data_IF_157998176513
#
_entry.id   IF_157998176513
#
_cell.length_a   1.000
_cell.length_b   1.000
_cell.length_c   1.000
_cell.angle_alpha   90.00
_cell.angle_beta   90.00
_cell.angle_gamma   90.00
#
_symmetry.space_group_name_H-M   'P 1'
#
loop_
_entity.id
_entity.type
_entity.pdbx_description
1 polymer ?
#
# COMPACT_ATOMS: atom_id res chain seq x y z
N UNK A 1 17.75 44.42 -14.14
CA UNK A 1 19.46 43.09 -14.17
C UNK A 1 19.04 42.37 -15.28
N UNK A 2 19.77 42.27 -16.03
CA UNK A 2 19.53 41.04 -17.03
C UNK A 2 20.70 39.97 -16.07
N UNK A 3 19.77 38.80 -16.33
CA UNK A 3 20.41 37.57 -15.75
C UNK A 3 21.39 36.47 -16.92
N UNK A 4 22.54 36.65 -16.60
CA UNK A 4 23.60 36.32 -17.47
C UNK A 4 23.19 34.36 -17.75
N UNK A 5 23.49 34.30 -18.94
CA UNK A 5 23.53 32.92 -19.13
C UNK A 5 23.87 31.56 -18.46
N UNK A 6 24.78 31.97 -17.59
CA UNK A 6 25.42 31.69 -16.39
C UNK A 6 24.56 31.39 -14.80
N UNK A 7 24.08 32.46 -14.43
CA UNK A 7 23.13 32.57 -13.32
C UNK A 7 21.91 31.86 -14.06
N UNK A 8 21.56 31.99 -15.06
CA UNK A 8 20.31 31.05 -15.35
C UNK A 8 20.47 29.54 -15.26
N UNK A 9 21.13 29.20 -15.76
CA UNK A 9 21.96 28.15 -15.92
C UNK A 9 22.41 27.51 -14.29
N UNK A 10 22.60 27.73 -13.40
CA UNK A 10 22.82 28.37 -12.02
C UNK A 10 21.52 27.79 -11.40
N UNK A 11 20.83 28.39 -11.62
CA UNK A 11 19.25 28.20 -10.73
C UNK A 11 18.50 27.00 -11.67
N UNK A 12 18.38 26.75 -12.54
CA UNK A 12 18.42 25.60 -12.95
C UNK A 12 18.72 24.20 -12.66
N UNK A 13 19.94 24.13 -12.46
CA UNK A 13 20.54 23.02 -11.63
C UNK A 13 20.32 23.25 -10.41
N UNK A 14 20.39 24.26 -9.68
CA UNK A 14 19.93 24.28 -7.85
C UNK A 14 18.27 24.00 -7.95
N UNK A 15 17.36 23.85 -9.05
CA UNK A 15 16.16 23.74 -9.12
C UNK A 15 15.99 21.69 -9.02
N UNK A 16 16.91 21.48 -9.93
CA UNK A 16 16.74 20.11 -10.18
C UNK A 16 17.45 19.57 -8.98
N UNK A 17 18.54 19.56 -8.54
CA UNK A 17 19.04 19.02 -7.18
C UNK A 17 18.17 19.12 -6.37
N UNK A 18 17.63 20.24 -6.00
CA UNK A 18 16.46 20.23 -4.91
C UNK A 18 15.64 19.30 -5.03
N UNK A 19 14.73 19.38 -6.30
CA UNK A 19 13.89 18.66 -6.60
C UNK A 19 14.13 16.77 -6.63
N UNK A 20 15.22 16.71 -7.36
CA UNK A 20 15.88 15.43 -7.31
C UNK A 20 16.14 15.13 -5.53
N UNK A 21 16.40 15.78 -4.94
CA UNK A 21 16.77 15.50 -3.58
C UNK A 21 15.54 15.32 -2.53
N UNK A 22 14.47 16.44 -2.64
CA UNK A 22 12.75 16.04 -2.69
C UNK A 22 12.36 14.22 -3.07
N UNK A 23 12.76 14.02 -4.33
CA UNK A 23 11.59 12.73 -4.92
C UNK A 23 12.64 11.51 -4.63
N UNK A 24 13.95 11.92 -4.21
CA UNK A 24 14.64 10.71 -3.41
C UNK A 24 14.73 10.11 -2.21
N UNK A 25 14.40 11.17 -1.37
CA UNK A 25 14.51 10.97 -0.08
C UNK A 25 13.54 11.10 0.77
N UNK A 26 12.20 11.88 0.30
CA UNK A 26 11.59 13.12 1.16
C UNK A 26 10.27 12.42 0.97
N UNK A 27 9.89 12.09 -0.55
CA UNK A 27 8.54 11.71 -1.70
C UNK A 27 9.25 10.87 -2.43
N UNK A 28 8.32 10.07 -2.98
CA UNK A 28 8.42 8.63 -3.85
C UNK A 28 6.96 8.98 -4.46
N UNK A 29 7.25 9.06 -5.38
CA UNK A 29 6.18 8.43 -6.61
C UNK A 29 5.67 7.34 -7.20
N UNK A 30 4.47 6.62 -6.61
CA UNK A 30 4.15 5.44 -6.66
C UNK A 30 2.83 5.17 -7.76
N UNK A 31 2.59 4.03 -9.03
CA UNK A 31 1.41 4.22 -9.41
C UNK A 31 0.61 2.43 -8.88
N UNK A 32 -1.04 2.52 -8.81
CA UNK A 32 -1.61 1.30 -8.47
C UNK A 32 -1.80 1.18 -9.44
N UNK A 33 -1.40 -0.56 -9.29
CA UNK A 33 -1.68 -1.71 -10.76
C UNK A 33 -2.79 -2.43 -10.23
N UNK A 34 -3.52 -2.67 -9.39
CA UNK A 34 -3.79 -3.60 -8.85
C UNK A 34 -5.49 -3.17 -8.03
N UNK A 35 -6.93 -4.09 -8.25
CA UNK A 35 -7.80 -3.21 -7.43
C UNK A 35 -8.51 -4.06 -6.15
N UNK A 36 -6.39 -4.72 -5.61
CA UNK A 36 -6.88 -4.73 -4.09
C UNK A 36 -7.19 -3.60 -3.07
N UNK A 37 -6.98 -2.33 -3.15
CA UNK A 37 -7.23 -1.51 -2.47
C UNK A 37 -8.30 -0.54 -2.96
N UNK A 38 -9.46 -0.83 -3.59
CA UNK A 38 -10.04 -0.77 -4.05
C UNK A 38 -11.54 -0.11 -3.39
N UNK A 39 -11.85 1.58 -3.27
CA UNK A 39 -13.08 2.00 -2.45
C UNK A 39 -11.75 3.17 -1.80
N UNK A 40 -10.63 2.73 -1.62
CA UNK A 40 -9.48 4.13 -1.52
C UNK A 40 -8.85 4.49 -2.77
N UNK A 41 -7.76 3.73 -3.32
CA UNK A 41 -7.40 3.66 -4.21
C UNK A 41 -7.77 2.68 -5.57
N UNK A 42 -7.44 3.36 -7.00
CA UNK A 42 -7.88 2.99 -7.91
C UNK A 42 -6.69 2.45 -9.00
N UNK A 43 -7.09 1.17 -9.30
CA UNK A 43 -5.87 1.27 -10.53
C UNK A 43 -6.04 2.60 -11.42
N UNK A 44 -4.35 2.84 -12.02
CA UNK A 44 -4.05 4.06 -12.54
C UNK A 44 -3.62 5.13 -11.59
N UNK A 45 -3.99 5.06 -10.16
CA UNK A 45 -3.90 6.16 -9.23
C UNK A 45 -2.12 6.52 -8.94
N UNK A 46 -2.11 7.68 -9.24
CA UNK A 46 -0.70 8.38 -9.35
C UNK A 46 -0.47 9.01 -7.80
N UNK A 47 0.39 7.80 -6.85
CA UNK A 47 0.65 8.35 -5.49
C UNK A 47 2.11 9.70 -5.28
N UNK A 48 1.98 10.66 -3.90
CA UNK A 48 2.94 10.47 -3.60
C UNK A 48 3.40 10.45 -1.95
N UNK A 49 4.16 9.05 -1.80
CA UNK A 49 4.59 8.69 -0.40
C UNK A 49 5.33 9.35 0.34
N UNK A 50 5.04 9.96 1.63
CA UNK A 50 5.67 10.14 2.39
C UNK A 50 6.45 9.26 3.02
N UNK A 51 8.14 9.82 2.55
CA UNK A 51 9.13 7.93 3.48
C UNK A 51 9.65 8.71 4.63
N UNK A 52 9.19 10.04 4.88
CA UNK A 52 10.08 10.38 6.33
C UNK A 52 9.23 10.10 7.72
N UNK A 53 8.30 10.29 7.85
CA UNK A 53 7.10 10.65 8.89
C UNK A 53 6.98 9.17 9.70
N UNK A 54 7.33 7.81 9.09
CA UNK A 54 7.30 6.37 9.48
C UNK A 54 8.58 6.03 9.26
N UNK A 55 9.54 6.72 8.86
CA UNK A 55 11.23 6.39 8.91
C UNK A 55 11.35 6.07 10.45
N UNK A 56 12.92 5.03 10.71
CA UNK A 56 13.01 5.19 12.38
C UNK A 56 13.49 6.43 12.32
N UNK A 57 13.25 6.60 13.70
CA UNK A 57 13.99 8.47 14.24
C UNK A 57 15.50 8.49 14.12
N UNK A 58 15.41 9.35 13.62
CA UNK A 58 17.01 10.11 13.35
C UNK A 58 17.42 11.82 13.91
N UNK A 59 18.35 11.98 14.69
CA UNK A 59 18.79 12.57 15.13
C UNK A 59 19.07 13.85 14.13
N UNK A 60 19.47 13.77 12.64
CA UNK A 60 19.66 14.52 11.77
C UNK A 60 18.93 14.88 11.15
N UNK A 61 17.46 14.73 11.17
CA UNK A 61 16.03 15.62 11.28
C UNK A 61 15.46 15.72 12.79
N UNK A 62 15.90 16.71 13.42
CA UNK A 62 14.72 17.24 14.98
C UNK A 62 13.49 17.72 14.38
N UNK A 63 13.17 18.26 13.37
CA UNK A 63 11.96 19.09 13.02
C UNK A 63 10.83 18.45 12.05
N UNK A 64 11.38 16.50 11.96
CA UNK A 64 10.33 15.78 11.38
C UNK A 64 9.83 15.08 13.04
N UNK A 65 8.43 14.74 12.16
CA UNK A 65 7.36 14.12 13.57
C UNK A 65 7.67 12.71 12.56
N UNK A 66 8.33 11.96 13.54
CA UNK A 66 8.26 10.34 13.23
C UNK A 66 6.92 9.95 14.11
N UNK A 67 6.55 9.06 13.87
CA UNK A 67 5.68 8.26 14.67
C UNK A 67 5.58 6.56 13.99
N UNK A 68 5.19 5.98 14.84
CA UNK A 68 4.53 4.66 14.35
C UNK A 68 3.46 4.14 13.74
N UNK A 69 3.51 3.32 12.72
CA UNK A 69 2.50 3.16 12.38
C UNK A 69 1.18 2.60 12.95
N UNK A 70 0.04 2.82 12.31
CA UNK A 70 -1.16 3.09 13.06
C UNK A 70 -2.15 2.27 12.44
N UNK A 71 -3.31 1.39 13.51
CA UNK A 71 -4.73 0.60 12.84
C UNK A 71 -4.92 2.03 11.92
N UNK A 72 -5.33 1.88 10.94
CA UNK A 72 -6.29 2.41 9.69
C UNK A 72 -5.16 3.12 8.67
N UNK A 73 -3.80 2.98 8.65
CA UNK A 73 -2.86 3.69 8.21
C UNK A 73 -2.92 2.61 6.61
N UNK A 74 -3.39 4.15 5.66
CA UNK A 74 -2.36 3.28 4.33
C UNK A 74 -1.42 3.12 4.44
N UNK A 75 -0.45 2.05 4.00
CA UNK A 75 1.11 2.35 3.87
C UNK A 75 1.49 1.44 2.87
N UNK A 76 2.93 1.81 2.05
CA UNK A 76 3.82 1.65 1.22
C UNK A 76 4.35 0.69 2.19
N UNK A 77 5.15 -0.84 1.68
CA UNK A 77 5.51 -1.77 2.49
C UNK A 77 6.72 -2.63 0.78
N UNK A 78 7.36 -3.33 1.65
CA UNK A 78 8.08 -4.10 0.57
C UNK A 78 7.47 -5.57 0.94
N UNK A 79 7.07 -6.44 0.12
CA UNK A 79 5.97 -7.83 0.64
C UNK A 79 7.58 -8.61 1.20
N UNK A 80 7.00 -9.08 2.45
CA UNK A 80 8.39 -9.83 2.89
C UNK A 80 8.39 -11.33 1.98
N UNK A 81 10.09 -11.73 1.94
CA UNK A 81 10.66 -12.48 0.89
C UNK A 81 10.46 -12.12 -0.42
N UNK A 82 10.27 -10.70 -1.01
CA UNK A 82 10.25 -10.02 -1.89
C UNK A 82 10.93 -8.53 -2.19
N UNK A 83 12.42 -8.65 -2.31
CA UNK A 83 12.95 -7.38 -2.12
C UNK A 83 12.83 -6.14 -2.53
N UNK A 84 11.99 -6.27 -3.77
CA UNK A 84 12.01 -5.52 -5.08
C UNK A 84 10.36 -4.95 -5.13
N UNK A 85 9.20 -5.96 -4.54
CA UNK A 85 7.98 -5.75 -4.78
C UNK A 85 7.47 -4.82 -3.73
N UNK A 86 6.56 -3.40 -3.92
CA UNK A 86 6.15 -2.71 -3.08
C UNK A 86 4.69 -3.03 -3.16
N UNK A 87 4.12 -3.44 -1.79
CA UNK A 87 2.49 -2.89 -2.22
C UNK A 87 2.13 -1.55 -0.98
N UNK A 88 1.21 -1.74 -1.77
CA UNK A 88 0.17 -0.67 -0.54
C UNK A 88 -1.13 -1.51 0.12
N UNK A 89 -1.33 -1.83 1.18
CA UNK A 89 -2.52 -2.80 1.74
C UNK A 89 -2.84 -1.33 3.34
N UNK A 90 -3.99 -1.45 3.42
CA UNK A 90 -4.38 -0.63 5.09
C UNK A 90 -3.63 -1.64 6.01
N UNK A 91 -3.31 -0.58 6.70
CA UNK A 91 -2.50 -1.80 8.56
C UNK A 91 -4.22 -1.83 9.46
N UNK A 92 -4.00 -3.12 9.70
CA UNK A 92 -5.32 -3.68 10.66
C UNK A 92 -4.90 -3.88 11.69
N UNK A 93 -3.56 -4.49 12.25
CA UNK A 93 -3.68 -4.78 13.28
C UNK A 93 -1.56 -4.70 13.59
N UNK A 94 -1.61 -3.86 14.95
CA UNK A 94 -0.54 -3.50 15.39
C UNK A 94 0.12 -5.18 16.65
N UNK A 95 1.51 -4.71 16.90
CA UNK A 95 2.58 -5.37 17.37
C UNK A 95 1.68 -5.66 19.08
N UNK A 96 1.43 -6.73 19.37
CA UNK A 96 0.52 -7.11 20.76
C UNK A 96 -0.98 -7.21 20.54
N UNK A 97 -1.40 -7.15 19.75
CA UNK A 97 -2.91 -7.24 18.72
C UNK A 97 -3.49 -8.61 18.84
N UNK A 98 -4.70 -8.92 19.33
CA UNK A 98 -5.15 -10.57 19.42
C UNK A 98 -6.63 -9.96 18.03
N UNK A 99 -6.65 -10.74 17.04
CA UNK A 99 -6.96 -10.23 15.78
C UNK A 99 -7.72 -11.36 15.12
N UNK A 100 -9.00 -11.09 15.41
CA UNK A 100 -9.47 -12.37 14.09
C UNK A 100 -10.97 -11.63 13.42
N UNK A 101 -11.50 -12.65 12.28
CA UNK A 101 -12.27 -11.94 11.28
C UNK A 101 -13.52 -12.82 11.71
N UNK A 102 -14.95 -12.41 11.86
CA UNK A 102 -16.27 -12.77 11.63
C UNK A 102 -16.99 -12.65 11.02
N UNK A 103 -17.66 -12.68 10.12
CA UNK A 103 -18.36 -12.47 8.82
C UNK A 103 -17.32 -11.82 8.16
N UNK A 104 -16.53 -11.14 7.90
CA UNK A 104 -15.37 -10.39 7.19
C UNK A 104 -15.34 -8.92 8.26
N UNK A 105 -16.09 -8.95 9.43
CA UNK A 105 -15.73 -8.12 10.27
C UNK A 105 -14.59 -8.11 10.89
N UNK A 106 -13.77 -7.40 11.18
CA UNK A 106 -12.19 -7.26 12.45
C UNK A 106 -12.90 -7.02 12.93
N UNK A 107 -12.08 -8.14 14.31
CA UNK A 107 -12.07 -8.03 15.57
C UNK A 107 -10.92 -7.49 16.15
N UNK A 108 -10.70 -6.90 16.90
CA UNK A 108 -9.19 -6.50 17.73
C UNK A 108 -9.70 -6.01 18.94
N UNK A 109 -8.53 -7.53 19.75
CA UNK A 109 -8.88 -7.64 20.79
C UNK A 109 -10.35 -7.63 21.78
N UNK A 110 -11.17 -8.27 20.93
CA UNK A 110 -12.23 -8.88 21.61
C UNK A 110 -13.43 -7.59 21.13
N UNK A 111 -12.64 -6.18 20.48
CA UNK A 111 -13.90 -5.03 20.01
C UNK A 111 -14.24 -5.21 18.77
N UNK A 112 -15.33 -5.45 17.70
CA UNK A 112 -15.56 -5.41 17.15
C UNK A 112 -15.28 -3.77 16.11
N UNK A 113 -14.66 -3.26 14.91
CA UNK A 113 -13.82 -2.69 14.42
C UNK A 113 -14.71 -2.41 13.43
N UNK A 114 -15.17 -0.51 13.14
CA UNK A 114 -16.16 0.01 12.03
C UNK A 114 -14.72 0.19 10.96
N UNK A 115 -15.21 -0.35 10.02
CA UNK A 115 -14.40 -0.67 8.64
C UNK A 115 -15.09 0.35 7.15
N UNK A 116 -15.16 1.63 7.37
CA UNK A 116 -16.07 1.98 6.40
C UNK A 116 -15.19 2.63 4.69
N UNK A 117 -14.14 1.59 4.83
CA UNK A 117 -12.92 1.84 3.49
C UNK A 117 -13.09 -0.01 3.10
N UNK A 118 -13.29 -0.62 3.99
CA UNK A 118 -13.36 -2.41 3.42
C UNK A 118 -14.75 -2.22 2.75
N UNK A 119 -14.35 -3.37 1.56
CA UNK A 119 -16.28 -3.64 0.54
C UNK A 119 -16.58 -4.82 2.17
N UNK A 120 -18.12 -4.65 2.08
CA UNK A 120 -18.56 -5.97 2.94
C UNK A 120 -18.69 -6.72 1.96
N UNK A 121 -18.90 -7.82 3.39
CA UNK A 121 -19.00 -9.23 2.57
C UNK A 121 -20.28 -9.51 2.57
N UNK A 122 -20.91 -10.03 1.54
CA UNK A 122 -22.42 -10.21 1.21
C UNK A 122 -21.92 -11.75 1.22
N UNK A 123 -23.50 -12.87 1.37
CA UNK A 123 -23.62 -13.76 1.04
C UNK A 123 -23.13 -14.68 -0.46
N UNK A 124 -22.81 -13.90 -1.35
CA UNK A 124 -22.65 -14.18 -2.44
C UNK A 124 -21.20 -14.28 -3.12
N UNK A 125 -20.35 -13.31 -2.00
CA UNK A 125 -18.91 -13.26 -2.22
C UNK A 125 -17.73 -14.30 -0.91
N UNK A 126 -18.88 -14.47 0.15
CA UNK A 126 -18.35 -15.28 1.95
C UNK A 126 -17.74 -15.95 1.39
N UNK A 127 -16.25 -16.16 2.07
CA UNK A 127 -15.01 -17.32 1.81
C UNK A 127 -15.08 -17.56 3.36
N UNK A 128 -14.83 -18.59 3.92
CA UNK A 128 -14.48 -18.69 5.26
C UNK A 128 -13.04 -19.08 5.51
N UNK A 129 -12.25 -18.87 4.83
CA UNK A 129 -10.58 -18.21 4.84
C UNK A 129 -10.92 -16.80 4.62
N UNK A 130 -11.30 -16.11 4.06
CA UNK A 130 -11.27 -14.99 3.97
C UNK A 130 -12.21 -13.95 4.95
N UNK A 131 -13.16 -14.67 5.28
CA UNK A 131 -14.32 -13.53 6.20
C UNK A 131 -14.36 -14.55 7.63
N UNK A 132 -13.84 -15.47 7.94
CA UNK A 132 -13.36 -16.13 9.34
C UNK A 132 -12.02 -16.50 9.84
N UNK A 133 -11.28 -16.07 9.56
CA UNK A 133 -9.84 -15.94 9.62
C UNK A 133 -9.44 -15.37 11.10
N UNK A 134 -8.54 -16.21 11.77
CA UNK A 134 -8.09 -16.87 11.38
C UNK A 134 -8.48 -18.99 11.80
N UNK A 135 -10.07 -19.06 12.02
CA UNK A 135 -10.42 -20.39 11.86
C UNK A 135 -9.98 -21.14 10.76
N UNK A 136 -9.42 -20.50 9.64
CA UNK A 136 -8.90 -21.97 8.65
C UNK A 136 -7.89 -21.48 8.11
N UNK A 137 -6.94 -22.23 8.40
CA UNK A 137 -5.61 -22.09 8.33
C UNK A 137 -5.07 -21.53 6.53
N UNK A 138 -4.00 -20.93 6.40
CA UNK A 138 -3.63 -20.80 4.91
C UNK A 138 -2.79 -21.78 4.71
N UNK A 139 -3.20 -22.40 3.24
CA UNK A 139 -2.64 -23.40 2.83
C UNK A 139 -1.26 -23.00 1.80
N UNK A 140 0.52 -24.02 1.93
CA UNK A 140 1.12 -23.35 1.38
C UNK A 140 0.92 -23.84 -0.55
N UNK A 141 1.20 -22.33 -0.68
CA UNK A 141 0.44 -21.97 -2.41
C UNK A 141 2.00 -21.37 -3.08
N UNK A 142 2.23 -21.60 -4.14
CA UNK A 142 3.48 -21.07 -4.92
C UNK A 142 2.56 -19.33 -5.13
N UNK A 143 3.85 -18.49 -4.91
CA UNK A 143 3.23 -16.73 -5.15
C UNK A 143 2.29 -16.34 -4.44
N UNK A 144 1.58 -16.78 -3.68
CA UNK A 144 0.01 -16.76 -2.80
C UNK A 144 0.93 -16.92 -0.84
N UNK A 145 1.17 -17.93 -0.75
CA UNK A 145 1.26 -18.05 0.77
C UNK A 145 2.70 -19.22 1.10
N UNK A 146 3.84 -18.14 1.42
CA UNK A 146 5.01 -18.81 2.06
C UNK A 146 4.95 -20.37 2.75
N UNK A 147 5.55 -20.99 2.06
CA UNK A 147 5.43 -22.62 3.42
C UNK A 147 5.74 -22.01 4.81
N UNK A 148 6.65 -21.16 4.84
CA UNK A 148 6.64 -20.69 6.31
C UNK A 148 6.13 -19.79 6.74
N UNK A 149 5.50 -19.12 6.52
CA UNK A 149 4.16 -19.03 7.33
C UNK A 149 2.74 -19.87 7.23
N UNK A 150 2.50 -20.63 6.46
CA UNK A 150 1.71 -21.77 6.58
C UNK A 150 1.92 -22.41 7.66
N UNK A 151 3.31 -22.95 7.98
CA UNK A 151 4.21 -23.69 9.39
C UNK A 151 4.11 -23.00 10.05
N UNK A 152 4.58 -21.97 10.61
CA UNK A 152 4.67 -20.51 11.58
C UNK A 152 2.75 -20.64 11.97
N UNK A 153 2.00 -20.29 11.39
CA UNK A 153 0.75 -19.76 11.45
C UNK A 153 -0.17 -20.60 12.38
N UNK A 154 0.25 -22.06 12.90
CA UNK A 154 -0.53 -22.99 14.38
C UNK A 154 -0.05 -21.95 15.34
N UNK A 155 1.06 -21.70 15.41
CA UNK A 155 2.04 -21.18 16.35
C UNK A 155 1.67 -19.57 16.85
N UNK A 156 0.55 -18.89 15.83
CA UNK A 156 0.58 -17.79 16.08
C UNK A 156 -0.80 -17.60 16.64
N UNK A 157 -1.93 -18.63 16.36
CA UNK A 157 -3.27 -18.32 17.09
C UNK A 157 -3.21 -19.27 18.43
N UNK A 158 -3.78 -17.99 19.25
CA UNK A 158 -4.21 -18.53 21.12
C UNK A 158 -5.41 -18.52 20.98
N UNK A 159 -6.15 -18.87 21.49
CA UNK A 159 -7.80 -19.05 21.66
C UNK A 159 -8.24 -18.15 20.57
N UNK A 160 -8.37 -18.67 19.32
CA UNK A 160 -9.26 -17.96 18.28
C UNK A 160 -8.67 -17.05 17.82
N UNK A 161 -7.78 -16.27 18.11
CA UNK A 161 -7.38 -15.24 17.62
C UNK A 161 -5.69 -15.46 17.19
N UNK A 162 -5.61 -14.59 16.17
CA UNK A 162 -4.31 -14.01 15.68
C UNK A 162 -3.44 -13.44 16.38
N UNK A 163 -2.30 -13.50 17.00
CA UNK A 163 -1.61 -12.70 17.83
C UNK A 163 -0.40 -11.83 17.38
N UNK A 164 -0.43 -10.95 17.04
CA UNK A 164 0.95 -10.31 16.31
C UNK A 164 1.64 -9.78 16.92
N UNK A 165 2.93 -9.94 16.41
CA UNK A 165 4.28 -10.65 17.40
C UNK A 165 4.78 -9.27 17.45
N UNK A 166 6.04 -8.74 18.20
CA UNK A 166 6.67 -7.75 18.15
C UNK A 166 7.78 -6.94 17.01
N UNK A 167 7.20 -5.85 17.00
CA UNK A 167 7.81 -5.31 15.74
C UNK A 167 7.23 -5.70 14.22
N UNK A 168 6.18 -6.62 14.24
CA UNK A 168 5.66 -6.96 13.21
C UNK A 168 3.93 -6.18 12.67
N UNK A 169 3.61 -6.47 11.69
CA UNK A 169 2.19 -5.71 11.43
C UNK A 169 1.24 -6.65 10.69
N UNK A 170 -0.13 -6.41 10.75
CA UNK A 170 -0.51 -7.46 9.68
C UNK A 170 -1.64 -6.27 8.95
N UNK A 171 -1.68 -6.59 7.59
CA UNK A 171 -1.97 -5.47 6.41
C UNK A 171 -3.33 -6.50 5.46
N UNK A 172 -4.21 -5.65 5.45
CA UNK A 172 -5.28 -6.34 4.53
C UNK A 172 -5.70 -4.98 3.50
N UNK A 173 -6.26 -5.59 2.12
CA UNK A 173 -6.61 -4.87 1.25
C UNK A 173 -8.02 -4.22 1.64
N UNK A 174 -8.54 -2.91 1.13
CA UNK A 174 -9.79 -2.77 0.97
C UNK A 174 -10.80 -3.54 0.50
N UNK A 175 -10.67 -3.61 -0.73
CA UNK A 175 -11.28 -5.16 -1.06
C UNK A 175 -10.85 -6.07 -1.04
N UNK A 176 -11.65 -6.83 -0.04
CA UNK A 176 -10.90 -7.88 0.98
C UNK A 176 -11.00 -9.08 0.09
N UNK A 177 -12.03 -9.24 -0.75
CA UNK A 177 -12.15 -10.61 -1.52
C UNK A 177 -10.95 -10.40 -2.83
N UNK A 178 -10.41 -9.59 -2.97
CA UNK A 178 -9.85 -9.36 -4.53
C UNK A 178 -7.99 -8.82 -3.73
N UNK A 179 -7.46 -9.29 -2.39
CA UNK A 179 -6.86 -8.99 -2.20
C UNK A 179 -5.38 -9.91 -1.74
N UNK A 180 -4.57 -10.28 -2.38
CA UNK A 180 -3.12 -11.04 -1.47
C UNK A 180 -2.46 -10.14 -0.54
N UNK A 181 -2.96 -10.10 0.68
CA UNK A 181 -2.50 -9.79 1.49
C UNK A 181 -2.10 -10.59 3.04
N UNK A 182 -1.83 -10.11 4.16
CA UNK A 182 -1.32 -11.13 5.30
C UNK A 182 -2.19 -12.03 6.01
N UNK A 183 -3.52 -11.99 5.06
CA UNK A 183 -4.25 -13.36 5.75
C UNK A 183 -3.45 -14.97 4.83
N UNK A 184 -2.38 -14.37 3.37
CA UNK A 184 -1.98 -15.26 3.13
C UNK A 184 -0.92 -15.24 3.21
N UNK A 185 -0.32 -14.22 3.43
CA UNK A 185 1.80 -14.38 3.42
C UNK A 185 2.49 -14.01 4.87
N UNK A 186 1.24 -13.30 5.69
CA UNK A 186 1.89 -13.10 7.05
C UNK A 186 1.77 -12.09 7.48
N UNK A 187 2.70 -11.91 8.28
CA UNK A 187 3.71 -10.18 8.80
C UNK A 187 4.45 -9.72 8.42
N UNK A 188 4.00 -8.59 8.54
CA UNK A 188 5.18 -7.74 7.54
C UNK A 188 6.11 -6.96 8.72
N UNK A 189 7.07 -6.83 8.51
CA UNK A 189 8.12 -6.03 9.61
C UNK A 189 8.57 -4.65 9.68
N UNK A 190 8.26 -4.34 10.70
CA UNK A 190 8.66 -3.09 10.61
C UNK A 190 9.60 -2.40 9.49
N UNK A 191 10.73 -3.14 9.36
CA UNK A 191 11.74 -2.62 8.67
C UNK A 191 11.44 -2.51 7.13
N UNK A 192 10.04 -2.97 6.51
CA UNK A 192 9.91 -3.31 5.23
C UNK A 192 8.93 -1.86 4.85
N UNK A 193 8.47 -1.49 6.10
CA UNK A 193 6.95 -0.30 6.05
C UNK A 193 8.15 0.63 5.26
N UNK A 194 8.05 1.45 4.29
CA UNK A 194 8.45 2.55 3.30
C UNK A 194 7.75 3.99 3.65
N UNK A 195 6.49 3.96 3.88
CA UNK A 195 6.09 5.45 4.25
C UNK A 195 4.56 5.03 4.01
N UNK A 196 3.70 6.44 3.91
CA UNK A 196 2.49 6.38 4.03
C UNK A 196 1.88 7.32 2.43
N UNK A 197 1.00 7.18 1.62
CA UNK A 197 0.51 7.90 0.56
C UNK A 197 -0.07 9.43 1.26
N UNK A 198 0.15 9.95 0.56
CA UNK A 198 -0.11 11.71 1.43
C UNK A 198 -1.43 12.04 0.19
N UNK A 199 -1.43 12.07 -1.11
CA UNK A 199 -2.55 11.95 -2.19
C UNK A 199 -2.19 11.97 -3.57
N UNK A 200 -3.00 11.47 -4.25
CA UNK A 200 -3.29 11.20 -5.51
C UNK A 200 -3.06 12.40 -6.24
N UNK A 201 -1.90 12.59 -7.13
CA UNK A 201 -1.71 13.71 -7.80
C UNK A 201 -2.57 13.58 -9.45
N UNK A 202 -2.30 12.53 -9.88
CA UNK A 202 -3.24 11.93 -11.44
C UNK A 202 -3.39 11.00 -11.12
N UNK A 203 -5.01 10.94 -11.65
CA UNK A 203 -5.91 9.34 -11.49
C UNK A 203 -6.09 9.30 -13.42
N UNK A 204 -6.19 8.38 -13.58
CA UNK A 204 -6.17 8.00 -15.35
C UNK A 204 -7.12 6.59 -15.13
N UNK A 205 -7.90 6.45 -15.92
CA UNK A 205 -8.52 5.65 -16.48
C UNK A 205 -7.77 4.65 -16.88
N UNK A 206 -7.30 2.92 -16.33
CA UNK A 206 -6.21 1.76 -16.81
C UNK A 206 -6.95 0.80 -16.51
N UNK A 207 -6.53 -0.25 -17.94
CA UNK A 207 -7.02 -1.48 -17.54
C UNK A 207 -6.46 -1.93 -16.80
N UNK A 208 -7.05 -3.20 -15.57
CA UNK A 208 -6.35 -4.04 -14.55
C UNK A 208 -5.15 -4.76 -14.83
N UNK A 209 -4.87 -5.18 -16.83
CA UNK A 209 -4.17 -6.08 -17.24
C UNK A 209 -2.88 -4.86 -17.79
N UNK A 210 -2.94 -3.75 -17.97
CA UNK A 210 -2.20 -3.07 -18.34
C UNK A 210 -0.56 -2.90 -17.79
N UNK A 211 -0.47 -2.81 -16.28
CA UNK A 211 0.80 -3.47 -15.94
C UNK A 211 1.64 -4.42 -16.00
N UNK A 212 0.31 -5.39 -16.06
CA UNK A 212 1.19 -6.96 -16.77
C UNK A 212 2.10 -7.25 -17.51
N UNK A 213 1.49 -5.98 -18.39
CA UNK A 213 2.07 -6.64 -20.12
C UNK A 213 3.20 -5.20 -20.41
N UNK A 214 4.47 -6.03 -20.35
CA UNK A 214 6.05 -5.79 -20.75
C UNK A 214 6.71 -5.28 -21.89
N UNK A 215 5.90 -5.38 -22.72
CA UNK A 215 6.00 -4.90 -24.09
C UNK A 215 6.14 -3.41 -24.61
N UNK A 216 7.21 -3.37 -25.24
CA UNK A 216 7.56 -2.29 -25.69
C UNK A 216 6.82 -1.62 -26.68
N UNK A 217 6.55 -2.24 -27.60
CA UNK A 217 5.13 -1.52 -28.29
C UNK A 217 3.73 -1.73 -28.01
N UNK A 218 3.36 -1.74 -26.71
CA UNK A 218 1.84 -1.94 -26.12
C UNK A 218 2.48 -0.63 -25.23
N UNK A 219 3.28 -0.69 -24.84
CA UNK A 219 3.84 0.67 -23.79
C UNK A 219 4.19 2.08 -24.86
N UNK A 220 4.55 2.14 -25.74
CA UNK A 220 4.49 3.43 -27.00
C UNK A 220 2.58 3.53 -27.11
N UNK A 221 2.38 2.27 -27.51
CA UNK A 221 0.67 2.15 -27.71
C UNK A 221 -0.16 2.95 -26.32
N UNK A 222 -0.08 2.55 -25.36
CA UNK A 222 -0.67 2.66 -23.94
C UNK A 222 0.05 4.53 -23.81
N UNK A 223 1.38 4.75 -24.26
CA UNK A 223 1.63 6.12 -24.05
C UNK A 223 0.66 7.03 -24.58
N UNK A 224 0.45 6.57 -26.31
CA UNK A 224 -0.18 7.15 -27.37
C UNK A 224 -1.96 7.95 -26.73
N UNK A 225 -2.50 6.43 -26.22
CA UNK A 225 -3.79 6.36 -25.93
C UNK A 225 -4.00 7.37 -24.62
N UNK A 226 -2.63 7.41 -23.61
CA UNK A 226 -2.97 8.83 -22.61
C UNK A 226 -2.80 10.11 -23.00
N UNK A 227 -1.85 9.93 -24.18
CA UNK A 227 -1.67 11.70 -24.74
C UNK A 227 -3.27 11.90 -25.58
N UNK A 228 -3.45 11.03 -25.93
CA UNK A 228 -4.79 11.80 -26.55
C UNK A 228 -6.18 11.28 -25.97
N UNK A 229 -6.38 10.77 -24.64
CA UNK A 229 -7.54 10.44 -24.07
C UNK A 229 -7.28 11.89 -22.67
N UNK A 230 -6.23 12.31 -22.72
CA UNK A 230 -5.60 12.59 -21.38
C UNK A 230 -6.66 13.45 -20.60
N UNK A 231 -7.82 14.45 -21.13
CA UNK A 231 -8.85 15.62 -20.85
C UNK A 231 -10.11 14.27 -20.14
N UNK A 232 -10.20 13.58 -21.53
CA UNK A 232 -11.58 12.65 -21.60
C UNK A 232 -10.96 11.48 -19.89
N UNK A 233 -10.05 10.90 -20.31
CA UNK A 233 -10.11 9.55 -19.21
C UNK A 233 -9.37 9.92 -17.88
N UNK A 234 -8.73 11.18 -17.52
CA UNK A 234 -8.24 11.54 -16.55
C UNK A 234 -9.47 11.64 -15.04
N UNK A 235 -9.46 11.51 -14.27
CA UNK A 235 -10.55 11.29 -13.64
C UNK A 235 -10.45 12.13 -12.60
N UNK A 236 -10.63 13.51 -12.86
CA UNK A 236 -10.24 14.80 -12.28
C UNK A 236 -10.71 14.89 -10.91
N UNK A 237 -12.04 14.29 -10.54
CA UNK A 237 -12.08 14.29 -9.02
C UNK A 237 -11.50 13.31 -8.23
N UNK A 238 -10.34 12.83 -8.48
CA UNK A 238 -9.67 12.22 -8.04
C UNK A 238 -8.41 12.78 -7.92
N UNK A 239 -8.21 13.89 -8.88
CA UNK A 239 -6.91 14.49 -8.92
C UNK A 239 -6.43 15.35 -7.83
N UNK A 240 -5.19 15.35 -7.07
CA UNK A 240 -5.19 15.79 -5.45
C UNK A 240 -5.88 15.26 -4.42
N UNK A 241 -6.68 14.34 -4.53
CA UNK A 241 -7.42 13.69 -3.26
C UNK A 241 -6.67 13.09 -2.28
N UNK A 242 -6.91 13.67 -1.06
CA UNK A 242 -5.57 13.32 0.32
C UNK A 242 -6.39 11.87 0.35
N UNK A 243 -5.12 10.59 0.67
CA UNK A 243 -5.52 9.98 0.95
C UNK A 243 -5.84 9.45 2.67
N UNK A 244 -6.57 8.71 3.27
CA UNK A 244 -6.98 8.51 4.37
C UNK A 244 -7.74 7.11 5.24
#
# INVERSE_FOLDING_TARGET
MEETPFEAAASICSVLVVGLFILTFLAQNFVIPSGSMENTLLVGDHLVVDRISLAPPTKWMPLVHYREPQRGDVVVFLKPGYPDLFLVKRLIAVPGDHFHLRNGVVILNGVAQEQPHAQPTTPENHSDFLDEFPEVAPIAQPDATPEAWAVDFPNRVKDGDLVVPPGKYFMMGDNRHNSLDSRYWGFVPRENIVGRPLFNYWSFKTPEDQYQDTGVGNNIAWMAHVALHFFTETRWSRTLHIIR
#
